data_IF_417155670625
#
_entry.id   IF_417155670625
#
_cell.length_a   1.000
_cell.length_b   1.000
_cell.length_c   1.000
_cell.angle_alpha   90.00
_cell.angle_beta   90.00
_cell.angle_gamma   90.00
#
_symmetry.space_group_name_H-M   'P 1'
#
loop_
_entity.id
_entity.type
_entity.pdbx_description
1 polymer ?
#
# COMPACT_ATOMS: atom_id res chain seq x y z
N UNK A 1 49.42 -29.52 16.40
CA UNK A 1 49.10 -27.94 16.28
C UNK A 1 47.74 -27.88 15.33
N UNK A 2 46.49 -27.78 16.03
CA UNK A 2 45.16 -27.72 15.24
C UNK A 2 44.92 -26.64 15.47
N UNK A 3 44.49 -26.19 14.44
CA UNK A 3 43.85 -24.40 13.97
C UNK A 3 42.36 -24.83 13.61
N UNK A 4 41.92 -24.29 15.38
CA UNK A 4 40.39 -24.07 15.20
C UNK A 4 39.99 -23.16 14.51
N UNK A 5 39.58 -22.84 12.80
CA UNK A 5 39.29 -22.25 12.13
C UNK A 5 37.72 -21.65 12.97
N UNK A 6 37.83 -20.31 13.55
CA UNK A 6 36.85 -19.70 13.93
C UNK A 6 35.77 -19.58 12.83
N UNK A 7 34.65 -20.14 12.46
CA UNK A 7 33.35 -19.36 11.14
C UNK A 7 32.67 -18.62 12.35
N UNK A 8 32.88 -17.43 12.64
CA UNK A 8 32.04 -16.08 12.91
C UNK A 8 30.87 -16.64 12.35
N UNK A 9 29.76 -17.47 12.21
CA UNK A 9 28.48 -16.77 11.48
C UNK A 9 28.45 -15.17 12.02
N UNK A 10 28.76 -14.51 10.70
CA UNK A 10 28.39 -13.05 10.82
C UNK A 10 26.67 -13.63 10.94
N UNK A 11 26.12 -12.77 12.09
CA UNK A 11 24.58 -12.38 12.30
C UNK A 11 24.55 -11.61 11.11
N UNK A 12 23.86 -11.73 9.78
CA UNK A 12 23.95 -10.82 8.89
C UNK A 12 22.68 -10.12 9.29
N UNK A 13 23.30 -8.32 9.34
CA UNK A 13 22.26 -7.73 9.77
C UNK A 13 20.86 -7.41 9.03
N UNK A 14 19.26 -8.10 8.84
CA UNK A 14 18.33 -8.31 8.22
C UNK A 14 17.70 -6.66 8.61
N UNK A 15 16.97 -6.55 7.18
CA UNK A 15 15.94 -5.15 7.55
C UNK A 15 14.48 -5.30 7.57
N UNK A 16 13.60 -5.59 8.29
CA UNK A 16 12.13 -6.27 8.72
C UNK A 16 11.62 -4.74 7.79
N UNK A 17 10.55 -5.57 6.64
CA UNK A 17 9.47 -3.96 6.36
C UNK A 17 8.18 -4.69 6.44
N UNK A 18 7.74 -3.64 6.56
CA UNK A 18 5.93 -3.93 6.67
C UNK A 18 5.42 -3.91 5.22
N UNK A 19 4.75 -4.86 4.40
CA UNK A 19 4.02 -4.84 4.08
C UNK A 19 2.51 -5.61 4.22
N UNK A 20 1.29 -4.83 2.96
CA UNK A 20 0.79 -5.89 2.58
C UNK A 20 0.55 -7.23 2.49
N UNK A 21 -0.36 -8.13 2.62
CA UNK A 21 -0.24 -9.47 2.30
C UNK A 21 -1.30 -9.68 1.12
N UNK A 22 -2.33 -9.30 1.16
CA UNK A 22 -4.08 -9.22 0.65
C UNK A 22 -4.25 -8.62 0.00
N UNK A 23 -3.19 -7.94 -1.01
CA UNK A 23 -3.19 -6.85 -2.38
C UNK A 23 -2.50 -7.17 -3.20
N UNK A 24 -3.44 -7.99 -4.19
CA UNK A 24 -2.94 -8.45 -5.90
C UNK A 24 -2.28 -7.10 -6.29
N UNK A 25 -1.07 -6.77 -6.91
CA UNK A 25 -0.44 -5.87 -7.38
C UNK A 25 0.54 -5.00 -6.68
N UNK A 26 -0.18 -5.06 -5.48
CA UNK A 26 0.64 -4.37 -4.45
C UNK A 26 1.43 -5.35 -3.75
N UNK A 27 1.26 -5.03 -2.38
CA UNK A 27 1.83 -5.93 -1.71
C UNK A 27 0.78 -7.47 -1.35
N UNK A 28 1.54 -8.50 -2.09
CA UNK A 28 0.80 -9.81 -1.95
C UNK A 28 1.59 -10.91 -1.36
N UNK A 29 0.91 -11.69 -0.58
CA UNK A 29 1.43 -13.22 -0.31
C UNK A 29 1.35 -14.24 -1.43
N UNK A 30 2.19 -15.28 -2.02
CA UNK A 30 1.25 -16.06 -3.18
C UNK A 30 2.39 -17.24 -2.39
N UNK A 31 2.08 -18.33 -2.36
CA UNK A 31 2.71 -19.43 -2.32
C UNK A 31 4.38 -19.27 -0.92
N UNK A 32 4.42 -18.18 -0.41
CA UNK A 32 5.24 -18.14 0.45
C UNK A 32 6.53 -17.45 0.00
N UNK A 33 5.91 -16.71 -1.20
CA UNK A 33 6.77 -15.45 -2.03
C UNK A 33 6.12 -14.21 -1.68
N UNK A 34 6.76 -12.99 -2.55
CA UNK A 34 6.00 -12.10 -1.85
C UNK A 34 6.48 -10.84 -3.02
N UNK A 35 5.16 -10.55 -3.56
CA UNK A 35 4.97 -9.95 -5.18
C UNK A 35 4.26 -8.77 -5.01
N UNK A 36 4.69 -7.51 -6.02
CA UNK A 36 3.47 -6.27 -5.83
C UNK A 36 4.29 -5.30 -6.15
N UNK A 37 3.81 -4.06 -6.37
CA UNK A 37 4.85 -3.04 -6.60
C UNK A 37 5.10 -2.47 -5.49
N UNK A 38 4.47 -2.56 -4.15
CA UNK A 38 5.12 -2.08 -2.66
C UNK A 38 6.25 -2.91 -2.35
N UNK A 39 5.95 -4.17 -2.93
CA UNK A 39 7.38 -5.34 -2.78
C UNK A 39 8.66 -4.88 -3.47
N UNK A 40 8.50 -4.25 -4.86
CA UNK A 40 9.01 -4.09 -5.62
C UNK A 40 9.98 -2.58 -5.08
N UNK A 41 9.16 -2.20 -4.85
CA UNK A 41 10.06 -0.42 -4.27
C UNK A 41 10.48 -0.94 -3.01
N UNK A 42 9.96 -1.82 -2.44
CA UNK A 42 10.80 -2.13 -0.87
C UNK A 42 12.33 -2.45 -1.02
N UNK A 43 11.84 -3.61 -2.10
CA UNK A 43 13.70 -4.07 -2.62
C UNK A 43 14.26 -3.56 -2.97
N UNK A 44 13.88 -2.40 -3.69
CA UNK A 44 15.07 -1.64 -4.25
C UNK A 44 15.15 -0.78 -3.59
N UNK A 45 14.57 0.29 -2.85
CA UNK A 45 15.10 1.29 -1.50
C UNK A 45 16.19 -0.01 -0.58
N UNK A 46 15.96 -1.38 -0.27
CA UNK A 46 16.93 -1.43 0.75
C UNK A 46 17.97 -2.10 -0.27
N UNK A 47 17.85 -2.99 -1.33
CA UNK A 47 19.14 -2.92 -1.98
C UNK A 47 20.11 -1.79 -2.41
N UNK A 48 19.33 -0.11 -2.44
CA UNK A 48 20.04 0.86 -2.20
C UNK A 48 21.09 1.32 -0.72
N UNK A 49 20.22 0.87 0.29
CA UNK A 49 20.55 0.78 1.77
C UNK A 49 21.75 0.13 1.83
N UNK A 50 22.27 -0.89 0.89
CA UNK A 50 23.02 -2.44 1.03
C UNK A 50 22.30 -3.63 1.41
N UNK A 51 21.39 -3.49 1.55
CA UNK A 51 20.86 -4.90 1.86
C UNK A 51 20.88 -5.89 0.81
N UNK A 52 21.07 -6.57 0.65
CA UNK A 52 20.80 -8.23 -0.31
C UNK A 52 19.31 -8.58 -0.17
N UNK A 53 18.85 -9.45 -0.87
CA UNK A 53 17.11 -10.03 -1.20
C UNK A 53 17.08 -10.89 -0.05
N UNK A 54 18.48 -11.68 0.29
CA UNK A 54 18.40 -12.91 1.70
C UNK A 54 17.83 -11.89 2.78
N UNK A 55 18.49 -10.72 2.89
CA UNK A 55 18.65 -9.67 4.16
C UNK A 55 17.44 -9.15 4.68
N UNK A 56 16.61 -9.22 3.08
CA UNK A 56 14.93 -8.38 3.55
C UNK A 56 14.12 -9.83 3.97
N UNK A 57 13.55 -9.35 5.40
CA UNK A 57 12.25 -9.85 5.99
C UNK A 57 11.29 -8.83 6.06
N UNK A 58 10.39 -9.43 5.43
CA UNK A 58 8.76 -9.27 5.10
C UNK A 58 8.37 -9.61 6.31
N UNK A 59 7.73 -8.09 6.64
CA UNK A 59 6.00 -8.65 7.95
C UNK A 59 4.55 -8.29 7.43
N UNK A 60 3.82 -9.15 7.81
CA UNK A 60 2.92 -8.54 7.17
C UNK A 60 2.32 -6.76 8.33
N UNK A 61 1.79 -6.34 7.73
CA UNK A 61 1.37 -4.37 8.00
C UNK A 61 0.08 -4.47 7.96
N UNK A 62 -0.84 -4.93 8.90
CA UNK A 62 -2.03 -4.76 8.81
C UNK A 62 -2.27 -3.12 8.87
N UNK A 63 -3.79 -2.03 8.29
CA UNK A 63 -3.61 -0.97 8.41
C UNK A 63 -3.54 -0.66 9.74
N UNK A 64 -4.38 -0.91 10.70
CA UNK A 64 -4.40 -0.56 11.91
C UNK A 64 -3.24 -0.94 13.01
N UNK A 65 -1.88 -1.54 12.49
CA UNK A 65 -1.57 -1.85 13.12
C UNK A 65 0.30 -0.96 13.03
N UNK A 66 0.04 -0.37 11.67
CA UNK A 66 1.56 0.06 10.88
C UNK A 66 2.09 0.67 12.10
N UNK A 67 1.59 2.01 12.50
CA UNK A 67 2.16 2.99 13.67
C UNK A 67 2.38 2.29 15.10
N UNK A 68 1.99 1.50 15.50
CA UNK A 68 2.81 0.66 16.59
C UNK A 68 3.97 -0.20 15.96
N UNK A 69 3.95 -0.82 15.08
CA UNK A 69 4.78 -1.77 14.35
C UNK A 69 5.99 -0.68 14.04
N UNK A 70 5.68 -0.23 13.61
CA UNK A 70 7.07 1.36 13.37
C UNK A 70 7.82 2.01 14.89
N UNK A 71 6.48 2.06 15.57
CA UNK A 71 6.99 2.91 17.13
C UNK A 71 8.09 1.29 17.75
N UNK A 72 7.12 0.24 18.39
CA UNK A 72 8.07 -0.68 19.01
C UNK A 72 9.08 -1.09 18.28
N UNK A 73 9.59 -0.89 16.95
CA UNK A 73 10.48 -1.79 15.78
C UNK A 73 10.54 -2.60 15.64
N UNK A 74 9.40 -3.79 15.23
CA UNK A 74 9.29 -4.87 14.92
C UNK A 74 9.01 -4.55 13.54
N UNK A 75 9.25 -3.42 12.37
CA UNK A 75 9.79 -2.94 11.53
C UNK A 75 10.52 -1.85 11.34
N UNK A 76 11.52 -1.99 10.45
CA UNK A 76 12.18 -0.56 10.39
C UNK A 76 11.89 0.39 8.94
N UNK A 77 10.99 -0.29 8.15
CA UNK A 77 10.31 0.54 7.34
C UNK A 77 9.08 -0.10 6.83
N UNK A 78 7.70 0.91 6.54
CA UNK A 78 6.33 -0.05 6.11
C UNK A 78 6.13 0.87 4.54
N UNK A 79 5.94 0.05 3.40
CA UNK A 79 5.40 0.37 2.15
C UNK A 79 4.25 -0.70 1.95
N UNK A 80 2.96 -0.58 2.45
CA UNK A 80 1.71 -0.54 2.39
C UNK A 80 0.89 -0.40 2.13
N UNK A 81 0.72 0.71 0.64
CA UNK A 81 0.03 1.62 0.38
C UNK A 81 -0.63 2.38 1.51
N UNK A 82 0.51 3.72 2.46
CA UNK A 82 0.54 3.84 3.20
C UNK A 82 0.33 5.13 3.05
N UNK A 83 -1.12 5.86 2.95
CA UNK A 83 -1.26 7.65 2.54
C UNK A 83 -0.70 8.22 3.67
N UNK A 84 0.55 9.42 2.88
CA UNK A 84 1.00 10.22 4.22
C UNK A 84 -0.34 11.05 4.48
N UNK A 85 -0.37 11.09 5.47
CA UNK A 85 -1.26 12.00 6.05
C UNK A 85 -1.09 13.05 7.30
N UNK A 86 -1.41 14.06 8.23
CA UNK A 86 -1.18 15.42 9.00
C UNK A 86 -1.58 14.11 10.15
N UNK A 87 -2.05 13.45 10.16
CA UNK A 87 -2.74 12.14 11.47
C UNK A 87 -1.57 11.18 11.61
N UNK A 88 -1.26 10.52 10.29
CA UNK A 88 -0.04 9.61 10.47
C UNK A 88 1.49 10.27 11.06
N UNK A 89 1.33 11.19 10.81
CA UNK A 89 2.55 12.47 10.48
C UNK A 89 3.11 12.85 12.61
N UNK A 90 1.63 12.50 13.32
CA UNK A 90 1.88 12.81 14.50
C UNK A 90 2.69 11.55 15.33
N UNK A 91 2.42 10.13 14.81
CA UNK A 91 3.11 8.93 15.26
C UNK A 91 4.17 8.36 14.79
N UNK A 92 4.79 8.99 13.10
CA UNK A 92 5.20 8.26 12.38
C UNK A 92 5.92 9.60 11.42
N UNK A 93 7.20 9.05 10.77
CA UNK A 93 8.13 10.00 9.63
C UNK A 93 7.78 9.14 8.70
N UNK A 94 7.93 10.37 7.49
CA UNK A 94 7.15 9.45 5.79
C UNK A 94 8.55 9.81 5.12
N UNK A 95 9.01 8.95 4.50
CA UNK A 95 10.00 9.43 3.33
C UNK A 95 8.94 9.32 1.57
N UNK A 96 9.42 9.65 0.54
CA UNK A 96 8.26 9.91 -0.33
C UNK A 96 7.47 10.97 -0.76
N UNK A 97 6.48 11.41 -1.51
CA UNK A 97 6.02 9.95 -1.76
C UNK A 97 6.65 8.83 -2.88
N UNK A 98 6.04 7.95 -3.26
CA UNK A 98 6.75 6.98 -4.27
C UNK A 98 5.31 6.48 -4.89
N UNK A 99 4.36 6.48 -4.80
CA UNK A 99 2.86 6.56 -6.03
C UNK A 99 2.23 7.59 -5.21
N UNK A 100 1.22 7.81 -6.36
CA UNK A 100 -0.03 9.01 -5.74
C UNK A 100 -1.06 8.26 -6.56
N UNK A 101 -1.85 7.42 -5.41
CA UNK A 101 -2.93 6.81 -5.69
C UNK A 101 -4.39 7.49 -5.63
N UNK A 102 -5.64 7.70 -6.30
CA UNK A 102 -6.72 7.88 -5.90
C UNK A 102 -7.50 6.63 -5.49
N UNK A 103 -8.86 7.42 -4.83
CA UNK A 103 -9.28 6.44 -3.78
C UNK A 103 -10.72 6.69 -5.02
N UNK A 104 -11.13 5.50 -5.02
CA UNK A 104 -12.43 4.81 -6.25
C UNK A 104 -13.57 4.21 -4.97
N UNK A 105 -14.39 3.11 -5.95
CA UNK A 105 -15.27 2.55 -5.60
C UNK A 105 -15.18 1.28 -6.41
N UNK A 106 -15.62 0.29 -5.67
CA UNK A 106 -15.50 -1.31 -6.31
C UNK A 106 -17.23 -1.62 -6.31
N UNK A 107 -17.71 -1.97 -7.03
CA UNK A 107 -18.61 -3.04 -6.82
C UNK A 107 -18.92 -3.77 -7.71
N UNK A 108 -20.07 -5.25 -7.92
CA UNK A 108 -20.56 -6.18 -8.52
C UNK A 108 -20.43 -5.54 -9.76
N UNK A 109 -20.26 -6.71 -10.74
CA UNK A 109 -20.10 -6.26 -12.58
C UNK A 109 -21.63 -5.92 -12.89
N UNK A 110 -22.77 -6.14 -12.33
CA UNK A 110 -24.45 -5.82 -12.72
C UNK A 110 -24.65 -4.58 -11.66
N UNK A 111 -24.17 -3.93 -10.69
CA UNK A 111 -24.46 -2.41 -10.25
C UNK A 111 -24.28 -1.51 -11.22
N UNK A 112 -25.77 -0.93 -10.86
CA UNK A 112 -25.70 0.50 -12.22
C UNK A 112 -25.77 1.44 -11.28
N UNK A 113 -26.39 1.55 -9.85
CA UNK A 113 -26.93 2.33 -9.41
C UNK A 113 -26.03 2.99 -8.50
N UNK A 114 -24.76 2.64 -8.26
CA UNK A 114 -23.42 3.37 -7.78
C UNK A 114 -22.51 3.49 -8.95
N UNK A 115 -22.43 4.89 -9.08
CA UNK A 115 -21.71 5.49 -9.79
C UNK A 115 -20.91 6.44 -9.38
N UNK A 116 -20.56 6.78 -7.91
CA UNK A 116 -19.61 7.67 -7.49
C UNK A 116 -19.96 7.45 -5.77
N UNK A 117 -19.31 8.58 -5.12
CA UNK A 117 -19.16 8.25 -3.54
C UNK A 117 -20.56 9.30 -3.00
N UNK A 118 -21.35 9.75 -3.53
CA UNK A 118 -22.68 10.47 -3.48
C UNK A 118 -23.98 9.19 -3.57
N UNK A 119 -23.57 8.39 -4.35
CA UNK A 119 -24.44 7.43 -4.31
C UNK A 119 -24.83 6.15 -3.03
N UNK A 120 -23.72 6.52 -2.16
CA UNK A 120 -23.58 5.32 -1.13
C UNK A 120 -24.65 5.62 -0.14
N UNK A 121 -25.24 6.38 0.21
CA UNK A 121 -26.08 6.96 1.15
C UNK A 121 -27.23 5.84 1.21
N UNK A 122 -27.73 5.37 2.15
CA UNK A 122 -28.36 4.20 2.49
C UNK A 122 -27.85 2.95 2.27
N UNK A 123 -26.39 2.80 1.34
CA UNK A 123 -25.65 1.83 1.38
C UNK A 123 -24.88 1.04 2.33
N UNK A 124 -24.56 -0.45 2.10
CA UNK A 124 -23.94 -1.09 2.93
C UNK A 124 -22.16 -1.15 2.15
N UNK A 125 -21.22 -0.23 2.72
CA UNK A 125 -19.93 0.19 2.30
C UNK A 125 -18.72 -0.55 3.18
N UNK A 126 -18.06 -1.56 2.44
CA UNK A 126 -16.97 -2.10 3.05
C UNK A 126 -15.62 -1.33 2.96
N UNK A 127 -14.87 -0.97 3.90
CA UNK A 127 -13.60 -0.79 4.21
C UNK A 127 -12.73 -1.01 5.23
N UNK A 128 -11.30 -1.03 5.38
CA UNK A 128 -10.70 -1.93 6.50
C UNK A 128 -10.20 -0.40 7.64
N UNK A 129 -10.09 -1.69 8.80
CA UNK A 129 -9.55 -0.30 10.19
C UNK A 129 -8.72 -0.22 10.06
N UNK A 130 -8.83 1.20 10.03
CA UNK A 130 -7.64 2.03 9.93
C UNK A 130 -6.64 2.12 9.05
N UNK A 131 -7.67 2.29 7.77
CA UNK A 131 -7.65 3.05 6.53
C UNK A 131 -8.26 4.35 6.68
N UNK A 132 -8.07 5.36 5.76
CA UNK A 132 -8.67 6.94 5.70
C UNK A 132 -10.11 6.85 4.57
N UNK A 133 -9.89 5.53 3.92
CA UNK A 133 -10.97 5.54 3.14
C UNK A 133 -12.55 5.88 3.46
N UNK A 134 -12.76 4.88 4.35
CA UNK A 134 -14.50 4.93 5.16
C UNK A 134 -14.34 6.53 5.65
N UNK A 135 -13.68 6.94 6.31
CA UNK A 135 -13.77 8.22 7.21
C UNK A 135 -14.28 9.05 5.86
N UNK A 136 -12.97 9.24 4.92
CA UNK A 136 -13.20 10.44 3.83
C UNK A 136 -14.82 10.09 3.24
N UNK A 137 -15.67 8.98 2.88
CA UNK A 137 -16.36 8.47 2.05
C UNK A 137 -17.42 9.34 3.27
N UNK A 138 -17.59 8.93 4.56
CA UNK A 138 -18.41 9.12 5.40
C UNK A 138 -18.50 11.04 5.40
N UNK A 139 -17.40 11.55 5.87
CA UNK A 139 -17.41 12.47 6.25
C UNK A 139 -17.71 13.92 5.08
N UNK A 140 -17.00 13.77 4.09
CA UNK A 140 -17.24 14.31 2.01
C UNK A 140 -18.50 13.67 1.90
N UNK A 141 -18.66 12.94 1.44
CA UNK A 141 -19.84 12.34 0.17
C UNK A 141 -21.03 12.29 1.13
N UNK A 142 -21.22 10.58 1.51
CA UNK A 142 -21.67 10.04 2.12
C UNK A 142 -22.38 9.78 3.29
N UNK A 143 -23.07 10.99 4.07
CA UNK A 143 -23.05 10.69 5.76
C UNK A 143 -23.60 9.44 6.48
N UNK A 144 -25.09 8.54 5.67
CA UNK A 144 -25.94 7.34 6.09
C UNK A 144 -25.61 6.42 5.44
N UNK A 145 -24.02 6.08 4.79
CA UNK A 145 -23.70 5.47 4.43
C UNK A 145 -23.43 4.21 5.66
N UNK A 146 -23.84 3.11 5.23
CA UNK A 146 -23.91 1.75 6.52
C UNK A 146 -22.34 1.18 6.29
N UNK A 147 -21.25 1.82 7.37
CA UNK A 147 -19.89 1.26 7.31
C UNK A 147 -19.93 0.00 8.04
N UNK A 148 -19.05 -1.28 7.11
CA UNK A 148 -18.69 -2.16 7.66
C UNK A 148 -17.21 -2.57 7.55
N UNK A 149 -16.65 -2.48 8.51
CA UNK A 149 -14.82 -2.71 8.99
C UNK A 149 -14.19 -4.02 8.58
N UNK A 150 -13.57 -4.51 7.68
CA UNK A 150 -12.43 -5.90 7.80
C UNK A 150 -11.53 -5.37 8.14
N UNK A 151 -10.50 -6.47 8.81
CA UNK A 151 -9.01 -6.40 8.54
C UNK A 151 -7.98 -6.44 6.98
N UNK A 152 -9.07 -6.64 6.22
CA UNK A 152 -7.90 -6.64 5.17
C UNK A 152 -9.19 -6.37 4.06
N UNK A 153 -8.79 -6.35 2.65
CA UNK A 153 -9.33 -6.14 1.62
C UNK A 153 -9.96 -7.05 0.63
N UNK A 154 -9.24 -8.74 0.87
CA UNK A 154 -10.14 -9.10 0.71
C UNK A 154 -10.94 -9.87 1.18
N UNK A 155 -11.15 -9.23 2.46
CA UNK A 155 -12.23 -10.12 3.17
C UNK A 155 -13.52 -9.14 2.87
N UNK A 156 -12.93 -7.73 2.40
CA UNK A 156 -13.94 -6.57 1.72
C UNK A 156 -14.69 -6.89 0.14
N UNK A 157 -13.22 -7.42 -0.38
CA UNK A 157 -13.86 -8.54 -1.34
C UNK A 157 -15.29 -9.62 -1.65
N UNK A 158 -14.50 -10.01 -0.69
CA UNK A 158 -15.46 -11.48 -0.56
C UNK A 158 -17.03 -11.02 0.29
N UNK A 159 -16.86 -9.96 0.91
CA UNK A 159 -18.24 -9.73 1.36
C UNK A 159 -19.07 -8.94 0.50
N UNK A 160 -18.67 -7.89 -0.87
CA UNK A 160 -19.35 -7.44 -2.04
C UNK A 160 -19.19 -9.05 -2.74
N UNK A 161 -18.94 -9.26 -2.90
CA UNK A 161 -18.99 -10.95 -3.91
C UNK A 161 -20.45 -11.69 -3.51
N UNK A 162 -20.66 -11.88 -2.26
CA UNK A 162 -21.68 -12.60 -1.52
C UNK A 162 -22.81 -11.61 -1.37
N UNK A 163 -22.46 -10.30 -1.49
CA UNK A 163 -23.96 -9.32 -1.30
C UNK A 163 -23.90 -8.96 -0.05
N UNK A 164 -23.20 -9.35 0.72
CA UNK A 164 -23.27 -8.82 2.53
C UNK A 164 -22.71 -7.11 2.22
N UNK A 165 -22.15 -6.93 1.51
CA UNK A 165 -22.08 -5.45 0.79
C UNK A 165 -22.46 -4.89 -0.15
N UNK A 166 -22.30 -3.82 -0.75
CA UNK A 166 -23.09 -3.14 -1.97
C UNK A 166 -21.87 -2.25 -3.06
N UNK A 167 -20.83 -1.79 -1.81
CA UNK A 167 -19.71 -1.31 -2.42
C UNK A 167 -18.25 -1.82 -1.55
N UNK A 168 -17.13 -1.51 -2.30
CA UNK A 168 -15.75 -1.27 -1.48
C UNK A 168 -15.14 -0.44 -1.65
N UNK A 169 -14.73 0.35 -0.57
CA UNK A 169 -14.35 1.79 -1.10
C UNK A 169 -12.24 1.92 -0.78
N UNK A 170 -11.30 1.90 -1.31
CA UNK A 170 -10.01 2.34 -0.95
C UNK A 170 -9.67 2.75 -2.49
N UNK A 171 -8.43 2.40 -2.52
CA UNK A 171 -7.48 3.42 -3.81
C UNK A 171 -7.51 2.46 -4.29
N UNK A 172 -7.89 3.30 -6.11
CA UNK A 172 -8.12 2.38 -7.18
C UNK A 172 -7.20 1.46 -7.78
N UNK A 173 -5.47 1.38 -7.39
CA UNK A 173 -4.74 0.49 -7.89
C UNK A 173 -5.02 -0.74 -7.09
N UNK A 174 -5.68 -1.11 -5.78
CA UNK A 174 -5.93 -1.83 -4.91
C UNK A 174 -6.78 -2.31 -5.33
N UNK A 175 -8.08 -1.55 -5.85
CA UNK A 175 -9.42 -1.82 -6.35
C UNK A 175 -8.94 -2.76 -7.40
N UNK A 176 -8.26 -2.51 -8.33
CA UNK A 176 -8.05 -2.65 -9.94
C UNK A 176 -7.44 -4.47 -9.67
N UNK A 177 -6.64 -4.57 -8.18
CA UNK A 177 -5.89 -5.67 -8.49
C UNK A 177 -7.22 -6.74 -7.86
N UNK A 178 -8.07 -6.24 -7.29
CA UNK A 178 -9.00 -6.95 -6.28
C UNK A 178 -9.89 -7.50 -7.10
N UNK A 179 -10.40 -6.54 -8.45
CA UNK A 179 -11.29 -6.97 -9.58
C UNK A 179 -10.54 -7.77 -10.29
N UNK A 180 -9.56 -7.63 -10.81
CA UNK A 180 -9.02 -8.81 -11.84
C UNK A 180 -8.92 -9.67 -11.04
N UNK A 181 -8.74 -10.47 -10.09
CA UNK A 181 -8.40 -11.17 -9.04
C UNK A 181 -9.95 -12.17 -9.15
N UNK A 182 -11.20 -11.58 -9.39
CA UNK A 182 -12.68 -11.57 -9.00
C UNK A 182 -12.79 -12.43 -10.28
N UNK A 183 -12.49 -12.69 -11.63
CA UNK A 183 -12.59 -12.87 -12.82
C UNK A 183 -13.85 -12.53 -13.50
N UNK A 184 -13.98 -11.40 -13.29
CA UNK A 184 -14.59 -10.35 -14.11
C UNK A 184 -16.18 -10.11 -13.08
N UNK A 185 -16.15 -10.99 -12.05
CA UNK A 185 -17.29 -10.58 -11.29
C UNK A 185 -17.74 -8.89 -10.44
N UNK A 186 -16.52 -8.20 -10.42
CA UNK A 186 -16.11 -7.02 -9.70
C UNK A 186 -15.78 -5.86 -11.14
N UNK A 187 -16.06 -5.23 -10.69
CA UNK A 187 -15.51 -3.57 -11.73
C UNK A 187 -15.20 -2.60 -10.54
N UNK A 188 -14.13 -1.83 -10.79
CA UNK A 188 -13.62 -0.50 -10.41
C UNK A 188 -14.30 0.76 -11.23
N UNK A 189 -15.41 1.90 -10.46
CA UNK A 189 -16.25 2.63 -10.68
C UNK A 189 -15.59 3.55 -12.12
N UNK A 190 -13.57 3.76 -11.21
CA UNK A 190 -13.26 4.57 -12.62
C UNK A 190 -13.44 5.93 -12.56
N UNK A 191 -13.53 6.63 -11.46
CA UNK A 191 -13.69 7.88 -11.22
C UNK A 191 -12.94 8.42 -9.64
N UNK A 192 -11.70 7.98 -9.60
CA UNK A 192 -11.14 8.74 -8.26
C UNK A 192 -11.44 10.10 -7.78
N UNK A 193 -11.94 10.49 -6.56
CA UNK A 193 -12.20 10.86 -5.67
C UNK A 193 -11.30 12.00 -5.11
N UNK A 194 -10.45 11.56 -4.56
CA UNK A 194 -9.04 11.93 -3.61
C UNK A 194 -7.71 11.68 -4.77
N UNK A 195 -6.65 12.04 -3.83
CA UNK A 195 -5.06 11.37 -4.50
C UNK A 195 -4.67 11.22 -2.85
N UNK A 196 -4.39 9.87 -3.14
CA UNK A 196 -3.89 9.25 -1.84
C UNK A 196 -2.43 9.29 -1.98
N UNK A 197 -1.30 10.37 -1.34
CA UNK A 197 0.12 9.70 -1.68
C UNK A 197 0.49 8.67 -0.96
N UNK A 198 0.91 8.01 -1.18
CA UNK A 198 1.95 6.19 -0.60
C UNK A 198 3.04 6.51 -0.29
N UNK A 199 3.47 6.77 1.06
CA UNK A 199 5.26 7.36 1.65
C UNK A 199 5.64 5.50 1.91
N UNK A 200 6.58 5.51 2.29
CA UNK A 200 7.36 4.55 3.00
C UNK A 200 7.68 5.42 4.75
N UNK A 201 6.62 4.46 5.09
CA UNK A 201 6.88 4.98 6.59
C UNK A 201 8.01 4.71 7.64
N UNK A 202 8.20 5.25 8.36
CA UNK A 202 9.46 5.03 9.29
C UNK A 202 9.05 5.59 10.37
N UNK A 203 9.81 4.64 11.58
CA UNK A 203 9.93 5.16 13.53
C UNK A 203 10.39 7.00 12.99
N UNK A 204 9.55 7.53 14.04
CA UNK A 204 9.67 9.18 14.81
C UNK A 204 10.78 8.66 15.76
N UNK A 205 11.90 9.32 15.42
CA UNK A 205 13.19 9.35 16.01
C UNK A 205 14.32 10.48 15.49
N UNK A 206 15.45 10.51 16.48
CA UNK A 206 16.48 11.54 15.98
C UNK A 206 17.16 11.05 14.52
N UNK A 207 17.44 9.89 14.39
CA UNK A 207 17.45 9.67 13.17
C UNK A 207 16.58 9.41 11.59
N UNK A 208 15.19 9.41 12.00
CA UNK A 208 14.05 9.62 11.13
C UNK A 208 14.40 10.68 9.16
N UNK A 209 15.28 11.18 9.95
CA UNK A 209 15.63 12.61 9.03
C UNK A 209 16.67 12.12 8.15
N UNK A 210 17.66 11.51 8.56
CA UNK A 210 18.98 11.01 7.59
C UNK A 210 18.34 9.63 7.06
N UNK A 211 17.72 8.76 7.45
CA UNK A 211 16.60 7.88 6.96
C UNK A 211 16.27 8.17 5.65
N UNK A 212 15.18 9.04 6.13
CA UNK A 212 13.98 9.78 5.32
C UNK A 212 14.61 9.71 3.73
N UNK A 213 15.97 10.96 4.04
CA UNK A 213 16.85 11.25 2.83
C UNK A 213 17.36 10.24 2.05
N UNK A 214 17.76 9.09 2.49
CA UNK A 214 18.41 7.67 1.94
C UNK A 214 17.73 7.14 1.39
N UNK A 215 15.83 6.86 1.66
CA UNK A 215 15.06 6.48 1.30
C UNK A 215 14.65 7.69 -0.46
N UNK A 216 14.41 8.40 0.21
CA UNK A 216 14.02 9.91 -1.08
C UNK A 216 14.87 9.72 -1.76
N UNK A 217 16.65 9.25 -2.15
CA UNK A 217 17.35 9.72 -3.19
C UNK A 217 17.22 7.99 -3.71
N UNK A 218 16.64 7.08 -2.92
CA UNK A 218 16.44 5.42 -3.77
C UNK A 218 15.15 5.74 -4.29
N UNK A 219 14.59 6.36 -4.12
CA UNK A 219 12.96 6.44 -4.87
C UNK A 219 13.16 7.41 -5.99
N UNK A 220 13.94 8.44 -5.87
CA UNK A 220 14.30 9.12 -6.62
C UNK A 220 15.13 8.43 -8.30
N UNK A 221 15.99 7.50 -7.38
CA UNK A 221 17.11 6.58 -9.27
C UNK A 221 16.39 5.82 -9.26
N UNK A 222 15.25 5.17 -8.61
CA UNK A 222 14.38 3.65 -9.20
C UNK A 222 13.49 4.76 -10.59
N UNK A 223 13.01 6.16 -10.24
CA UNK A 223 12.11 6.88 -11.36
C UNK A 223 13.13 7.30 -12.38
N UNK A 224 14.14 7.60 -11.58
CA UNK A 224 15.23 7.88 -13.58
C UNK A 224 15.89 6.76 -13.77
N UNK A 225 15.94 5.62 -13.34
CA UNK A 225 16.57 4.56 -13.90
C UNK A 225 15.43 3.73 -14.90
N UNK A 226 14.35 4.08 -14.72
CA UNK A 226 13.57 3.68 -15.14
C UNK A 226 12.48 2.36 -14.46
N UNK A 227 12.82 1.76 -13.94
CA UNK A 227 12.84 0.95 -13.12
C UNK A 227 11.29 0.70 -11.67
N UNK A 228 10.72 2.10 -12.18
CA UNK A 228 9.38 2.59 -11.49
C UNK A 228 8.22 2.21 -12.17
N UNK A 229 8.44 2.64 -13.61
CA UNK A 229 8.05 2.20 -14.89
C UNK A 229 7.51 0.72 -14.85
N UNK A 230 8.66 0.40 -14.98
CA UNK A 230 8.69 -1.34 -15.04
C UNK A 230 8.20 -1.86 -13.74
N UNK A 231 8.28 -1.99 -12.77
CA UNK A 231 7.64 -2.23 -11.53
C UNK A 231 6.67 -1.98 -11.92
N UNK A 232 5.68 -0.97 -11.99
CA UNK A 232 4.18 -0.71 -11.98
C UNK A 232 3.63 -1.15 -13.34
N UNK A 233 4.24 -1.35 -14.15
CA UNK A 233 3.92 -1.81 -15.35
C UNK A 233 3.39 -3.49 -15.40
N UNK A 234 4.60 -4.24 -14.63
CA UNK A 234 4.88 -5.49 -13.81
C UNK A 234 3.70 -5.83 -13.47
N UNK A 235 2.97 -5.02 -12.30
CA UNK A 235 2.68 -5.61 -11.49
C UNK A 235 0.61 -5.09 -11.77
N UNK A 236 0.77 -4.66 -12.84
CA UNK A 236 -0.53 -3.91 -13.06
C UNK A 236 -1.27 -4.68 -14.66
N UNK A 237 -0.11 -5.51 -15.02
CA UNK A 237 -0.27 -6.43 -16.00
C UNK A 237 -1.89 -7.37 -15.78
N UNK A 238 -1.80 -7.67 -16.62
CA UNK A 238 -4.05 -8.26 -16.48
C UNK A 238 -4.71 -7.45 -15.95
N UNK A 239 -4.64 -5.92 -15.75
CA UNK A 239 -5.87 -4.90 -15.37
C UNK A 239 -6.04 -3.79 -16.27
N UNK A 240 -6.65 -2.92 -16.13
CA UNK A 240 -7.21 -2.04 -16.96
C UNK A 240 -6.35 -0.57 -16.26
N UNK A 241 -6.14 -0.90 -15.46
CA UNK A 241 -5.10 -0.04 -14.31
C UNK A 241 -4.27 1.04 -15.44
N UNK A 242 -4.55 2.45 -14.84
CA UNK A 242 -2.90 2.88 -15.49
C UNK A 242 -3.06 3.95 -14.18
N UNK A 243 -1.78 4.54 -14.11
CA UNK A 243 -1.70 5.27 -12.86
C UNK A 243 -1.70 6.69 -13.98
N UNK A 244 -2.19 7.78 -12.96
CA UNK A 244 -2.86 9.00 -13.38
C UNK A 244 -1.27 9.67 -14.03
N UNK A 245 -1.14 10.09 -15.11
CA UNK A 245 0.09 10.29 -15.68
C UNK A 245 0.25 11.99 -15.30
N UNK A 246 -0.73 12.77 -14.59
CA UNK A 246 -0.23 13.84 -14.19
C UNK A 246 0.17 14.32 -12.66
N UNK A 247 0.01 12.86 -12.07
CA UNK A 247 1.00 12.49 -10.53
C UNK A 247 1.71 11.56 -10.39
N UNK A 248 1.92 10.72 -11.58
CA UNK A 248 2.77 9.68 -11.30
C UNK A 248 4.06 9.79 -12.62
N UNK A 249 5.28 9.55 -12.53
CA UNK A 249 5.79 9.20 -11.19
C UNK A 249 5.66 10.88 -10.83
N UNK A 250 5.53 10.18 -8.98
CA UNK A 250 5.56 11.26 -8.07
C UNK A 250 7.48 12.09 -8.01
N UNK A 251 7.37 13.26 -7.42
CA UNK A 251 8.28 13.70 -7.17
C UNK A 251 8.71 13.51 -5.45
N UNK A 252 9.91 13.08 -4.84
CA UNK A 252 9.62 12.61 -3.33
C UNK A 252 9.81 14.06 -2.79
N UNK A 253 9.64 14.08 -1.43
CA UNK A 253 10.18 15.56 -1.26
C UNK A 253 8.78 16.50 -1.30
N UNK A 254 7.81 16.30 -2.25
CA UNK A 254 6.76 17.52 -2.26
C UNK A 254 5.88 16.96 -1.35
N UNK A 255 6.14 17.68 -0.02
CA UNK A 255 5.16 17.34 1.02
C UNK A 255 5.85 18.15 2.36
N UNK A 256 7.21 18.34 2.45
CA UNK A 256 7.39 19.14 3.56
C UNK A 256 7.00 20.49 3.89
#
# INVERSE_FOLDING_TARGET
MAACGSTSSSDEQKIKIGIKFDQPGLGFKKSGTYEGFDVDVARYIANQLGYTDAQIEFKEAPSKQREAMLQNGDVDMILASYSITDERKKAVDFAGPYFIAGQDLMVRKDETGINGPEDLNGKRLCSVTGSTSAKVVKEKFAKEVQLMEQPGYAECATALLSGIVDAVTTDDIILAGLAAASRGKLRVIGKPFTQEPYGVGIKKDADSKEFATKINDAIEDMIKSGEWERAIEKNTEGTDYKPDSKYNPPTPNEGE
#
